data_IF_176628742277
#
_entry.id   IF_176628742277
#
_cell.length_a   1.000
_cell.length_b   1.000
_cell.length_c   1.000
_cell.angle_alpha   90.00
_cell.angle_beta   90.00
_cell.angle_gamma   90.00
#
_symmetry.space_group_name_H-M   'P 1'
#
loop_
_entity.id
_entity.type
_entity.pdbx_description
1 polymer ?
#
# COMPACT_ATOMS: atom_id res chain seq x y z
N UNK A 1 10.07 -23.21 -19.60
CA UNK A 1 9.29 -24.76 -19.11
C UNK A 1 9.69 -25.26 -17.46
N UNK A 2 9.93 -24.14 -16.75
CA UNK A 2 9.63 -24.39 -15.17
C UNK A 2 8.45 -23.24 -14.81
N UNK A 3 8.56 -22.59 -14.72
CA UNK A 3 7.63 -21.10 -14.78
C UNK A 3 6.14 -21.20 -14.96
N UNK A 4 6.14 -21.80 -16.25
CA UNK A 4 4.38 -22.09 -16.77
C UNK A 4 4.09 -23.64 -16.31
N UNK A 5 5.33 -24.51 -15.17
CA UNK A 5 4.48 -25.20 -14.49
C UNK A 5 3.90 -24.84 -13.40
N UNK A 6 4.41 -24.05 -12.37
CA UNK A 6 4.45 -23.10 -11.45
C UNK A 6 3.31 -22.42 -11.55
N UNK A 7 3.25 -21.73 -12.37
CA UNK A 7 1.93 -20.95 -12.98
C UNK A 7 0.55 -21.71 -13.05
N UNK A 8 0.46 -23.42 -13.21
CA UNK A 8 -0.47 -24.42 -13.23
C UNK A 8 -0.79 -24.09 -12.16
N UNK A 9 0.10 -24.69 -10.62
CA UNK A 9 -0.25 -24.27 -9.23
C UNK A 9 -0.60 -23.26 -8.61
N UNK A 10 -0.95 -22.45 -9.81
CA UNK A 10 -1.72 -21.10 -8.72
C UNK A 10 -0.96 -20.18 -8.13
N UNK A 11 -1.44 -19.05 -8.29
CA UNK A 11 -1.18 -18.29 -7.54
C UNK A 11 -0.24 -18.63 -5.92
N UNK A 12 -0.88 -18.96 -5.30
CA UNK A 12 -0.63 -19.65 -3.80
C UNK A 12 0.40 -20.71 -4.12
N UNK A 13 0.49 -21.69 -4.48
CA UNK A 13 1.36 -22.74 -4.73
C UNK A 13 2.65 -22.20 -5.12
N UNK A 14 2.53 -21.30 -6.72
CA UNK A 14 3.57 -20.82 -7.15
C UNK A 14 4.15 -20.04 -5.99
N UNK A 15 3.86 -18.32 -5.39
CA UNK A 15 4.50 -17.97 -4.04
C UNK A 15 5.41 -18.59 -2.81
N UNK A 16 4.17 -19.75 -2.27
CA UNK A 16 5.06 -20.38 -1.12
C UNK A 16 6.25 -21.44 -2.01
N UNK A 17 6.11 -21.74 -3.00
CA UNK A 17 7.83 -22.33 -3.85
C UNK A 17 8.39 -21.07 -3.76
N UNK A 18 8.46 -20.22 -4.15
CA UNK A 18 9.35 -19.27 -4.41
C UNK A 18 9.68 -18.46 -3.08
N UNK A 19 8.86 -18.23 -1.77
CA UNK A 19 9.53 -18.03 -0.73
C UNK A 19 10.06 -18.98 -0.27
N UNK A 20 10.37 -20.19 -0.32
CA UNK A 20 11.26 -21.23 -0.25
C UNK A 20 12.21 -21.26 -0.31
N UNK A 21 12.59 -21.14 -2.02
CA UNK A 21 13.55 -21.05 -2.90
C UNK A 21 14.31 -19.73 -2.24
N UNK A 22 13.97 -19.01 -2.15
CA UNK A 22 14.61 -17.83 -1.99
C UNK A 22 15.28 -17.77 -0.67
N UNK A 23 14.39 -18.10 0.45
CA UNK A 23 15.16 -18.57 1.58
C UNK A 23 16.63 -19.83 1.44
N UNK A 24 16.35 -20.45 0.23
CA UNK A 24 17.61 -21.25 0.48
C UNK A 24 18.49 -20.71 -0.75
N UNK A 25 18.71 -19.92 -1.52
CA UNK A 25 19.64 -19.35 -2.98
C UNK A 25 19.41 -17.92 -3.05
N UNK A 26 20.52 -17.28 -3.28
CA UNK A 26 20.63 -15.97 -3.57
C UNK A 26 20.36 -15.89 -4.66
N UNK A 27 19.78 -16.63 -5.60
CA UNK A 27 19.84 -16.43 -7.10
C UNK A 27 18.68 -17.08 -8.07
N UNK A 28 17.05 -16.97 -7.70
CA UNK A 28 16.11 -17.96 -7.91
C UNK A 28 15.80 -17.40 -9.15
N UNK A 29 16.48 -18.38 -10.19
CA UNK A 29 16.55 -18.42 -12.09
C UNK A 29 14.52 -18.36 -11.97
N UNK A 30 13.97 -19.33 -11.52
CA UNK A 30 12.78 -19.21 -11.56
C UNK A 30 11.65 -18.68 -11.25
N UNK A 31 12.29 -17.40 -10.51
CA UNK A 31 11.15 -16.28 -9.84
C UNK A 31 11.58 -15.26 -10.81
N UNK A 32 12.97 -15.03 -11.40
CA UNK A 32 13.27 -13.99 -12.68
C UNK A 32 12.35 -14.61 -13.84
N UNK A 33 12.40 -15.76 -14.39
CA UNK A 33 11.89 -16.09 -15.33
C UNK A 33 10.00 -15.84 -15.18
N UNK A 34 9.36 -16.35 -14.09
CA UNK A 34 8.11 -15.95 -14.40
C UNK A 34 7.82 -14.38 -14.04
N UNK A 35 8.47 -13.03 -13.22
CA UNK A 35 8.46 -12.01 -13.09
C UNK A 35 8.55 -11.43 -14.53
N UNK A 36 9.50 -12.05 -15.51
CA UNK A 36 9.56 -11.40 -16.71
C UNK A 36 8.43 -11.33 -17.70
N UNK A 37 7.50 -12.81 -17.33
CA UNK A 37 5.80 -13.05 -17.53
C UNK A 37 5.33 -11.82 -17.51
N UNK A 38 5.34 -11.80 -15.95
CA UNK A 38 4.26 -11.34 -15.18
C UNK A 38 4.16 -9.50 -15.33
N UNK A 39 5.92 -8.83 -15.47
CA UNK A 39 5.77 -7.70 -15.29
C UNK A 39 6.31 -7.37 -16.69
N UNK A 40 6.00 -7.61 -17.61
CA UNK A 40 6.16 -7.18 -18.89
C UNK A 40 5.89 -5.69 -19.25
N UNK A 41 7.03 -4.74 -19.65
CA UNK A 41 7.02 -3.47 -19.95
C UNK A 41 5.56 -3.33 -20.84
N UNK A 42 5.59 -4.43 -21.74
CA UNK A 42 4.80 -3.87 -22.91
C UNK A 42 3.53 -4.06 -22.68
N UNK A 43 2.90 -4.50 -21.49
CA UNK A 43 1.68 -4.83 -20.93
C UNK A 43 1.42 -3.59 -20.16
N UNK A 44 0.12 -3.09 -20.39
CA UNK A 44 -0.54 -2.02 -19.21
C UNK A 44 -0.24 -2.07 -17.96
N UNK A 45 0.26 -1.47 -17.28
CA UNK A 45 0.92 -1.48 -15.03
C UNK A 45 -0.56 -2.13 -14.50
N UNK A 46 -1.33 -1.34 -15.03
CA UNK A 46 -2.58 -1.35 -14.31
C UNK A 46 -3.95 -2.62 -14.42
N UNK A 47 -2.80 -3.43 -15.29
CA UNK A 47 -3.38 -5.27 -15.50
C UNK A 47 -3.66 -5.63 -13.99
N UNK A 48 -4.80 -5.61 -13.81
CA UNK A 48 -5.36 -6.76 -12.41
C UNK A 48 -4.92 -7.71 -12.12
N UNK A 49 -4.98 -8.44 -12.98
CA UNK A 49 -4.03 -9.66 -13.01
C UNK A 49 -2.70 -9.44 -12.45
N UNK A 50 -1.75 -9.62 -12.88
CA UNK A 50 -0.29 -8.57 -12.70
C UNK A 50 -0.14 -7.92 -11.56
N UNK A 51 -1.02 -7.13 -10.96
CA UNK A 51 -1.04 -6.72 -9.90
C UNK A 51 -1.28 -7.53 -8.61
N UNK A 52 -2.56 -8.64 -8.95
CA UNK A 52 -2.99 -9.48 -7.98
C UNK A 52 -1.24 -10.83 -7.68
N UNK A 53 -1.09 -10.90 -8.85
CA UNK A 53 0.50 -11.61 -9.13
C UNK A 53 1.17 -11.18 -7.98
N UNK A 54 1.52 -10.04 -7.99
CA UNK A 54 2.89 -9.21 -7.15
C UNK A 54 2.11 -9.26 -5.79
N UNK A 55 0.73 -9.28 -5.57
CA UNK A 55 0.56 -9.13 -4.08
C UNK A 55 0.65 -10.99 -3.66
N UNK A 56 0.35 -11.99 -4.40
CA UNK A 56 0.79 -13.50 -4.22
C UNK A 56 1.82 -13.63 -4.12
N UNK A 57 3.35 -13.21 -4.41
CA UNK A 57 4.08 -13.20 -4.40
C UNK A 57 4.99 -13.03 -3.45
N UNK A 58 4.68 -11.08 -3.16
CA UNK A 58 4.68 -10.71 -1.96
C UNK A 58 4.42 -11.05 -0.55
N UNK A 59 3.51 -11.76 -0.70
CA UNK A 59 2.80 -13.29 0.62
C UNK A 59 3.44 -14.00 0.99
N UNK A 60 4.05 -14.64 0.37
CA UNK A 60 4.85 -15.88 -0.11
C UNK A 60 4.27 -16.95 -0.19
N UNK A 61 3.31 -16.94 -0.66
CA UNK A 61 1.74 -18.24 0.30
C UNK A 61 0.82 -18.28 1.11
N UNK A 62 0.80 -17.21 1.81
CA UNK A 62 -0.38 -16.90 2.60
C UNK A 62 -1.22 -15.62 1.49
N UNK A 63 -2.44 -15.34 2.13
CA UNK A 63 -3.37 -14.74 1.68
C UNK A 63 -2.89 -13.39 1.47
N UNK A 64 -2.67 -11.98 0.76
CA UNK A 64 -2.39 -11.19 0.49
C UNK A 64 -2.90 -10.03 1.86
N UNK A 65 -4.57 -10.87 2.05
CA UNK A 65 -4.90 -10.53 3.86
C UNK A 65 -3.89 -10.79 5.02
N UNK A 66 -3.90 -12.01 4.99
CA UNK A 66 -2.94 -12.12 5.79
C UNK A 66 -1.74 -11.85 6.03
N UNK A 67 -0.88 -11.43 4.79
CA UNK A 67 -0.15 -11.60 4.59
C UNK A 67 0.01 -9.25 5.58
N UNK A 68 -1.48 -8.70 4.71
CA UNK A 68 -1.04 -7.37 5.31
C UNK A 68 -1.51 -7.09 6.51
N UNK A 69 -2.23 -8.17 7.35
CA UNK A 69 -2.56 -8.06 8.32
C UNK A 69 -1.23 -8.35 9.77
N UNK A 70 0.07 -9.69 9.12
CA UNK A 70 1.00 -9.55 9.55
C UNK A 70 2.17 -8.44 9.86
N UNK A 71 2.13 -7.58 8.53
CA UNK A 71 2.86 -6.27 8.31
C UNK A 71 1.89 -5.44 9.35
N UNK A 72 1.18 -5.02 9.42
CA UNK A 72 0.29 -4.17 10.24
C UNK A 72 0.84 -4.13 11.85
N UNK A 73 0.75 -5.51 12.63
CA UNK A 73 1.29 -6.01 13.42
C UNK A 73 3.01 -5.37 13.84
N UNK A 74 3.42 -4.56 12.60
CA UNK A 74 4.90 -4.92 13.12
C UNK A 74 5.00 -2.55 12.39
N UNK A 75 4.12 -2.41 12.44
CA UNK A 75 3.52 -1.02 12.22
C UNK A 75 3.28 -0.49 13.78
N UNK A 76 4.63 0.00 13.80
CA UNK A 76 4.93 0.80 15.64
C UNK A 76 4.76 2.78 14.39
N UNK A 77 3.98 2.63 13.58
CA UNK A 77 4.24 4.30 13.04
C UNK A 77 3.11 4.44 14.02
N UNK A 78 3.64 5.89 15.00
CA UNK A 78 2.95 7.05 15.15
C UNK A 78 1.99 7.97 14.52
N UNK A 79 2.15 7.98 13.34
CA UNK A 79 2.05 9.08 12.26
C UNK A 79 1.21 7.94 11.18
N UNK A 80 -0.35 8.34 10.82
CA UNK A 80 -1.46 7.83 9.95
C UNK A 80 -0.76 7.45 8.57
N UNK A 81 0.01 8.37 7.79
CA UNK A 81 0.74 7.71 6.75
C UNK A 81 0.01 7.55 5.66
N UNK A 82 -1.49 7.44 5.85
CA UNK A 82 -2.45 6.86 4.56
C UNK A 82 -2.13 7.18 3.55
N UNK A 83 -1.50 6.68 2.40
CA UNK A 83 -1.25 7.72 0.89
C UNK A 83 -2.48 7.36 -0.11
N UNK A 84 -2.38 7.75 -0.90
CA UNK A 84 -3.84 8.08 -1.98
C UNK A 84 -3.23 8.38 -3.30
N UNK A 85 -3.95 8.53 -3.90
CA UNK A 85 -4.01 8.97 -5.50
C UNK A 85 -5.17 9.66 -6.17
N UNK A 86 -5.13 10.55 -6.93
CA UNK A 86 -6.45 11.09 -7.51
C UNK A 86 -7.60 10.93 -7.06
N UNK A 87 -8.36 12.01 -7.04
CA UNK A 87 -9.78 11.53 -6.50
C UNK A 87 -10.10 10.92 -5.64
N UNK A 88 -9.42 10.88 -4.47
CA UNK A 88 -9.24 10.74 -2.97
C UNK A 88 -10.08 11.51 -2.23
N UNK A 89 -10.73 11.24 -1.26
CA UNK A 89 -11.54 12.63 -0.61
C UNK A 89 -10.88 12.86 0.90
N UNK A 90 -10.35 14.29 0.45
CA UNK A 90 -9.25 14.29 1.82
C UNK A 90 -10.08 15.68 2.67
N UNK A 91 -9.74 15.69 4.10
CA UNK A 91 -9.80 16.95 4.69
C UNK A 91 -9.09 17.81 5.04
N UNK A 92 -9.24 19.10 4.98
CA UNK A 92 -7.77 19.80 5.60
C UNK A 92 -8.69 20.45 6.23
N UNK A 93 -8.26 21.06 7.49
CA UNK A 93 -7.91 21.78 9.09
C UNK A 93 -7.01 22.71 9.03
N UNK A 94 -7.87 24.14 8.51
CA UNK A 94 -7.05 24.95 8.63
C UNK A 94 -6.53 25.69 10.49
N UNK A 95 -7.80 25.10 10.96
CA UNK A 95 -7.19 25.46 12.45
C UNK A 95 -6.40 24.63 12.87
N UNK A 96 -6.13 23.35 13.16
CA UNK A 96 -5.04 22.49 13.59
C UNK A 96 -3.36 22.68 12.20
N UNK A 97 -4.08 22.87 11.64
CA UNK A 97 -2.70 22.75 10.84
C UNK A 97 -1.55 24.00 10.34
N UNK A 98 -0.55 24.09 10.65
CA UNK A 98 0.63 24.68 10.68
C UNK A 98 0.76 25.10 9.38
N UNK A 99 0.91 23.96 8.07
CA UNK A 99 1.10 24.40 7.08
C UNK A 99 -0.09 24.23 5.94
N UNK A 100 -0.56 25.26 5.05
CA UNK A 100 -1.19 25.01 4.22
C UNK A 100 -2.01 23.79 3.30
N UNK A 101 -0.69 23.10 3.21
CA UNK A 101 -0.85 21.96 2.34
C UNK A 101 -1.15 20.54 3.20
N UNK A 102 -1.49 20.89 4.46
CA UNK A 102 -1.81 19.63 5.86
C UNK A 102 -3.34 19.17 5.16
N UNK A 103 -3.56 17.85 5.54
CA UNK A 103 -4.39 16.84 4.57
C UNK A 103 -4.34 15.65 5.56
N UNK A 104 -5.84 15.51 5.88
CA UNK A 104 -6.39 14.39 6.81
C UNK A 104 -6.84 13.50 5.83
N UNK A 105 -6.54 11.66 6.25
CA UNK A 105 -7.64 10.73 5.48
C UNK A 105 -9.16 11.29 6.25
N UNK A 106 -10.35 10.61 5.92
CA UNK A 106 -11.72 10.85 6.51
C UNK A 106 -11.54 9.78 7.86
N UNK A 107 -10.62 9.57 8.09
CA UNK A 107 -10.97 8.32 9.85
C UNK A 107 -10.22 9.00 10.64
N UNK A 108 -8.78 9.90 10.54
CA UNK A 108 -7.91 10.63 11.47
C UNK A 108 -8.82 11.66 11.60
N UNK A 109 -9.92 12.29 10.60
CA UNK A 109 -10.48 13.76 10.34
C UNK A 109 -11.72 13.45 11.31
N UNK A 110 -12.28 12.16 11.47
CA UNK A 110 -13.52 11.68 12.43
C UNK A 110 -13.18 11.51 13.80
N UNK A 111 -12.01 11.03 13.99
CA UNK A 111 -11.19 10.65 14.97
C UNK A 111 -10.88 11.25 15.82
N UNK A 112 -10.12 12.44 15.40
CA UNK A 112 -9.92 13.95 15.79
C UNK A 112 -10.43 14.87 16.35
N UNK A 113 -11.55 15.07 16.12
CA UNK A 113 -12.95 15.54 16.73
C UNK A 113 -12.39 17.09 15.86
N UNK A 114 -12.19 17.24 14.74
CA UNK A 114 -12.22 18.53 14.02
C UNK A 114 -13.49 18.75 13.39
N UNK A 115 -14.76 18.48 13.82
CA UNK A 115 -16.09 19.03 13.46
C UNK A 115 -16.06 20.41 14.59
N UNK A 116 -16.15 21.30 13.38
CA UNK A 116 -16.51 22.61 14.12
C UNK A 116 -15.27 23.78 14.10
N UNK A 117 -14.38 23.13 13.27
CA UNK A 117 -12.87 24.18 13.42
C UNK A 117 -13.06 24.60 11.69
N UNK A 118 -12.04 25.39 11.33
CA UNK A 118 -12.38 25.63 9.80
C UNK A 118 -11.51 24.70 9.22
N UNK A 119 -12.47 24.40 8.41
CA UNK A 119 -12.11 22.93 7.77
C UNK A 119 -12.94 22.93 5.95
N UNK A 120 -12.19 22.52 5.28
CA UNK A 120 -12.84 21.93 4.04
C UNK A 120 -12.48 20.59 3.86
N UNK A 121 -13.50 19.77 3.14
CA UNK A 121 -13.50 18.50 2.07
C UNK A 121 -12.92 18.77 0.75
N UNK A 122 -12.04 18.15 0.82
CA UNK A 122 -11.75 18.18 -1.28
C UNK A 122 -11.74 17.48 -1.73
N UNK A 123 -11.37 17.28 -2.86
CA UNK A 123 -11.66 15.78 -3.80
C UNK A 123 -9.60 15.83 -4.35
N UNK A 124 -8.47 15.23 -3.91
CA UNK A 124 -7.53 15.40 -4.37
C UNK A 124 -7.22 15.26 -5.43
N UNK A 125 -6.45 16.04 -6.04
CA UNK A 125 -6.69 16.17 -7.67
C UNK A 125 -5.11 15.35 -8.20
N UNK A 126 -3.93 15.31 -7.18
CA UNK A 126 -3.03 14.65 -7.17
C UNK A 126 -2.77 13.14 -6.25
N UNK A 127 -2.00 13.27 -5.98
CA UNK A 127 -1.21 11.85 -4.89
C UNK A 127 -1.02 12.58 -3.68
N UNK A 128 -1.50 11.91 -2.26
CA UNK A 128 -1.21 12.34 -1.48
C UNK A 128 -1.25 11.66 -0.02
N UNK A 129 -0.95 11.97 1.72
CA UNK A 129 -0.95 11.28 2.12
C UNK A 129 -1.19 12.54 3.53
N UNK A 130 -1.92 10.94 4.51
CA UNK A 130 -1.95 11.78 5.55
C UNK A 130 -1.45 12.28 6.57
N UNK A 131 -1.65 13.51 6.78
CA UNK A 131 -0.75 14.24 8.19
C UNK A 131 -0.86 14.13 9.59
N UNK A 132 -1.29 13.27 9.88
CA UNK A 132 -2.23 12.79 11.04
C UNK A 132 -1.29 12.16 12.02
N UNK A 133 -0.64 12.97 12.92
CA UNK A 133 0.40 12.41 13.97
C UNK A 133 1.79 13.71 13.53
N UNK A 134 1.58 13.86 11.99
CA UNK A 134 3.15 14.64 11.92
C UNK A 134 3.13 16.20 12.69
N UNK A 135 3.78 16.08 13.70
CA UNK A 135 4.10 17.13 14.34
C UNK A 135 5.24 18.52 13.49
N UNK A 136 5.48 18.23 12.60
CA UNK A 136 6.07 19.44 11.11
C UNK A 136 5.13 20.22 10.84
N UNK A 137 3.84 19.47 10.49
CA UNK A 137 2.76 20.14 9.68
C UNK A 137 1.30 20.47 10.44
N UNK A 138 0.90 19.74 11.40
CA UNK A 138 0.15 19.84 12.38
C UNK A 138 0.27 19.91 13.83
N UNK A 139 -0.70 20.90 14.22
CA UNK A 139 -0.59 20.98 15.87
C UNK A 139 -0.92 20.03 16.42
N UNK A 140 -0.56 19.76 18.15
CA UNK A 140 -0.51 19.02 18.83
C UNK A 140 -2.45 18.53 19.48
N UNK A 141 -3.10 19.76 19.28
CA UNK A 141 -4.24 19.41 19.51
C UNK A 141 -5.40 18.97 18.53
N UNK A 142 -4.83 18.85 17.02
CA UNK A 142 -5.09 18.00 15.94
C UNK A 142 -5.44 16.66 15.86
#
# INVERSE_FOLDING_TARGET
>A
MAAEVLIKKGKKGAAAYFQSECARTNNPRQLNELLDIILDPRKPIDIWDTIDWCKWLMAGGKTPDEFSQTVRRYDNATTCGLVWTANFVAYRCRTCGISPCMSLCAECFQQGNHQGHDFNMFRSQAGGACDCGDASVMREDG
#
